data_IF_934160597105
#
_entry.id   IF_934160597105
#
_cell.length_a   1.000
_cell.length_b   1.000
_cell.length_c   1.000
_cell.angle_alpha   90.00
_cell.angle_beta   90.00
_cell.angle_gamma   90.00
#
_symmetry.space_group_name_H-M   'P 1'
#
loop_
_entity.id
_entity.type
_entity.pdbx_description
1 polymer ?
#
# COMPACT_ATOMS: atom_id res chain seq x y z
N UNK A 1 -21.51 14.16 12.21
CA UNK A 1 -21.43 13.15 11.16
C UNK A 1 -20.38 12.67 11.67
N UNK A 2 -20.76 10.93 11.97
CA UNK A 2 -20.05 9.82 11.79
C UNK A 2 -19.40 9.65 10.26
N UNK A 3 -17.72 10.05 10.44
CA UNK A 3 -17.01 9.89 9.22
C UNK A 3 -16.75 8.28 8.73
N UNK A 4 -17.98 7.27 7.69
CA UNK A 4 -17.62 6.24 8.12
C UNK A 4 -16.47 5.62 7.11
N UNK A 5 -15.52 5.46 7.73
CA UNK A 5 -14.55 5.27 7.73
C UNK A 5 -14.51 3.26 6.63
N UNK A 6 -14.12 4.50 5.14
CA UNK A 6 -14.08 3.22 4.28
C UNK A 6 -13.45 2.34 4.29
N UNK A 7 -12.63 1.27 4.34
CA UNK A 7 -11.51 0.30 4.64
C UNK A 7 -10.67 0.64 3.08
N UNK A 8 -9.60 0.53 2.63
CA UNK A 8 -8.95 0.21 1.14
C UNK A 8 -9.55 -0.82 1.02
N UNK A 9 -10.04 -1.04 -0.80
CA UNK A 9 -10.08 -2.12 -1.07
C UNK A 9 -9.06 -3.03 -0.89
N UNK A 10 -7.84 -2.92 -0.99
CA UNK A 10 -6.26 -3.73 -0.48
C UNK A 10 -5.22 -3.11 0.46
N UNK A 11 -4.77 -3.95 1.40
CA UNK A 11 -3.41 -3.14 1.78
C UNK A 11 -2.59 -4.55 1.94
N UNK A 12 -1.40 -4.10 2.00
CA UNK A 12 0.04 -5.01 1.74
C UNK A 12 1.11 -4.98 3.06
N UNK A 13 1.35 -5.99 3.65
CA UNK A 13 2.37 -6.66 4.74
C UNK A 13 4.09 -6.41 3.79
N UNK A 14 4.95 -6.57 4.53
CA UNK A 14 6.47 -6.71 3.65
C UNK A 14 6.63 -8.07 4.23
N UNK A 15 5.94 -9.04 4.82
CA UNK A 15 6.31 -10.17 5.34
C UNK A 15 6.63 -11.19 3.95
N UNK A 16 7.68 -12.09 3.97
CA UNK A 16 8.93 -12.71 3.03
C UNK A 16 7.93 -13.87 2.30
N UNK A 17 6.60 -13.86 2.56
CA UNK A 17 6.21 -15.51 2.41
C UNK A 17 5.86 -15.35 0.15
N UNK A 18 5.84 -14.34 0.20
CA UNK A 18 5.43 -13.98 -1.61
C UNK A 18 6.45 -12.90 -2.19
N UNK A 19 7.18 -12.98 -2.81
CA UNK A 19 7.75 -12.53 -4.12
C UNK A 19 6.74 -10.87 -3.82
N UNK A 20 7.47 -9.89 -3.40
CA UNK A 20 6.89 -9.02 -3.57
C UNK A 20 5.61 -8.13 -2.48
N UNK A 21 5.69 -8.62 -1.05
CA UNK A 21 4.93 -8.58 -0.28
C UNK A 21 3.63 -9.18 -0.49
N UNK A 22 2.59 -9.18 0.79
CA UNK A 22 1.60 -10.29 1.02
C UNK A 22 0.08 -9.10 0.85
N UNK A 23 0.17 -8.93 -0.45
CA UNK A 23 -1.65 -8.04 -0.39
C UNK A 23 -2.59 -8.63 -0.10
N UNK A 24 -3.47 -8.16 1.08
CA UNK A 24 -4.56 -8.63 1.56
C UNK A 24 -5.98 -8.05 1.50
N UNK A 25 -6.85 -8.76 0.81
CA UNK A 25 -8.20 -7.95 0.56
C UNK A 25 -8.93 -7.13 2.38
N UNK A 26 -9.16 -5.68 2.03
CA UNK A 26 -9.81 -4.78 2.84
C UNK A 26 -10.49 -5.15 3.85
N UNK A 27 -11.14 -6.60 3.33
CA UNK A 27 -12.02 -7.19 4.40
C UNK A 27 -11.06 -7.61 5.47
N UNK A 28 -9.85 -8.35 5.43
CA UNK A 28 -9.41 -8.42 6.61
C UNK A 28 -8.66 -7.86 7.18
N UNK A 29 -8.98 -7.42 8.69
CA UNK A 29 -8.25 -6.14 9.28
C UNK A 29 -6.43 -6.61 9.99
N UNK A 30 -5.59 -7.87 9.59
CA UNK A 30 -5.11 -8.75 10.22
C UNK A 30 -4.24 -9.68 8.72
N UNK A 31 -2.90 -9.78 9.07
CA UNK A 31 -2.14 -10.30 8.05
C UNK A 31 -1.81 -11.70 9.03
N UNK A 32 -2.70 -12.78 8.59
CA UNK A 32 -2.96 -14.20 9.50
C UNK A 32 -1.53 -14.87 9.38
N UNK A 33 -0.10 -14.36 8.87
CA UNK A 33 1.53 -15.07 8.64
C UNK A 33 2.04 -14.08 9.92
N UNK A 34 1.85 -12.85 9.77
CA UNK A 34 2.89 -11.92 10.53
C UNK A 34 1.86 -11.21 12.11
N UNK A 35 0.96 -11.17 11.76
CA UNK A 35 0.29 -10.41 12.87
C UNK A 35 -0.15 -9.22 12.46
N UNK A 36 0.72 -8.19 12.06
CA UNK A 36 0.64 -6.86 11.36
C UNK A 36 -0.92 -6.59 11.08
N UNK A 37 -1.51 -5.51 11.79
CA UNK A 37 -2.68 -4.98 11.62
C UNK A 37 -3.04 -3.81 10.15
N UNK A 38 -3.82 -3.79 9.63
CA UNK A 38 -4.02 -2.82 8.30
C UNK A 38 -4.02 -1.27 9.09
N UNK A 39 -4.41 -1.27 10.38
CA UNK A 39 -4.62 0.31 11.05
C UNK A 39 -3.12 0.57 11.09
N UNK A 40 -2.21 -0.26 11.14
CA UNK A 40 -0.95 0.18 11.12
C UNK A 40 -0.19 0.62 10.30
N UNK A 41 -1.11 0.43 8.62
CA UNK A 41 -0.32 0.90 7.75
C UNK A 41 -0.38 2.42 7.18
N UNK A 42 0.55 3.33 6.75
CA UNK A 42 0.17 4.51 6.71
C UNK A 42 -0.33 4.43 5.57
N UNK A 43 0.57 4.03 4.33
CA UNK A 43 0.45 4.55 3.45
C UNK A 43 1.10 3.40 2.31
N UNK A 44 0.38 2.83 1.05
CA UNK A 44 1.09 2.12 -0.22
C UNK A 44 2.71 2.84 -1.09
N UNK A 45 3.40 2.29 -1.08
CA UNK A 45 4.23 3.22 -2.25
C UNK A 45 4.67 2.16 -3.08
N UNK A 46 5.20 3.05 -4.27
CA UNK A 46 5.52 2.16 -5.93
C UNK A 46 7.06 3.07 -5.94
N UNK A 47 7.79 2.68 -6.41
CA UNK A 47 8.39 3.55 -7.93
C UNK A 47 8.20 4.38 -8.17
N UNK A 48 8.51 5.81 -8.64
CA UNK A 48 8.15 6.59 -9.17
C UNK A 48 8.98 6.61 -10.68
N UNK A 49 10.12 6.09 -10.58
CA UNK A 49 11.11 6.17 -11.66
C UNK A 49 11.28 7.15 -12.27
N UNK A 50 11.52 8.53 -11.31
CA UNK A 50 12.12 9.79 -11.12
C UNK A 50 13.05 9.93 -10.07
N UNK A 51 13.79 8.69 -9.21
CA UNK A 51 14.21 8.45 -8.23
C UNK A 51 13.36 8.41 -6.54
N UNK A 52 12.01 8.90 -7.10
CA UNK A 52 11.26 8.75 -5.87
C UNK A 52 10.59 7.55 -5.56
N UNK A 53 9.17 7.82 -4.72
CA UNK A 53 7.74 6.49 -4.69
C UNK A 53 6.60 7.70 -4.73
N UNK A 54 5.98 7.30 -5.31
CA UNK A 54 4.57 7.07 -4.70
C UNK A 54 3.72 6.25 -4.50
N UNK A 55 3.01 7.47 -3.33
CA UNK A 55 2.03 6.71 -2.62
C UNK A 55 0.97 6.39 -3.66
N UNK A 56 0.23 4.68 -3.37
CA UNK A 56 -0.90 4.83 -4.20
C UNK A 56 -2.01 3.68 -3.25
N UNK A 57 -3.02 3.79 -4.10
CA UNK A 57 -4.16 2.89 -3.91
C UNK A 57 -3.77 1.70 -4.64
N UNK A 58 -4.44 0.58 -4.18
CA UNK A 58 -4.25 -0.89 -4.81
C UNK A 58 -5.58 -1.01 -5.41
N UNK A 59 -6.00 -0.87 -6.90
CA UNK A 59 -7.72 -1.04 -6.96
C UNK A 59 -7.79 -2.37 -7.55
N UNK A 60 -7.00 -3.75 -7.90
CA UNK A 60 -7.01 -4.62 -8.63
C UNK A 60 -5.59 -5.46 -7.99
N UNK A 61 -5.94 -6.42 -7.97
CA UNK A 61 -4.81 -7.87 -7.91
C UNK A 61 -5.18 -8.60 -9.39
N UNK A 62 -3.48 -9.02 -9.72
CA UNK A 62 -3.66 -10.11 -10.91
C UNK A 62 -2.65 -10.87 -10.39
N UNK A 63 -2.08 -11.91 -11.54
CA UNK A 63 -0.98 -13.38 -10.92
C UNK A 63 0.39 -12.34 -10.37
N UNK A 64 0.65 -11.50 -11.30
CA UNK A 64 1.98 -10.97 -10.58
C UNK A 64 2.61 -9.81 -10.59
N UNK A 65 1.29 -9.00 -10.33
CA UNK A 65 0.76 -7.31 -10.80
C UNK A 65 -0.49 -6.89 -9.83
N UNK A 66 -0.08 -5.65 -9.45
CA UNK A 66 -1.30 -4.87 -9.35
C UNK A 66 -1.68 -3.43 -9.97
N UNK A 67 -2.96 -3.43 -10.18
CA UNK A 67 -3.24 -2.27 -10.61
C UNK A 67 -3.77 -0.84 -9.79
N UNK A 68 -2.43 0.22 -9.70
CA UNK A 68 -2.58 1.12 -8.66
C UNK A 68 -2.90 2.41 -9.17
N UNK A 69 -3.09 3.68 -8.31
CA UNK A 69 -3.52 4.75 -8.39
C UNK A 69 -2.90 5.74 -7.54
N UNK A 70 -2.36 6.14 -7.95
CA UNK A 70 -1.50 7.91 -6.88
C UNK A 70 -2.66 8.18 -6.24
N UNK A 71 -2.59 8.50 -5.01
CA UNK A 71 -2.88 9.10 -3.80
C UNK A 71 -1.87 10.57 -3.41
N UNK A 72 -3.14 11.64 -3.35
CA UNK A 72 -2.49 13.20 -2.72
C UNK A 72 -0.57 13.20 -3.51
N UNK A 73 -0.07 13.48 -4.45
CA UNK A 73 0.72 13.88 -4.59
C UNK A 73 0.59 15.31 -4.84
N UNK A 74 1.79 16.13 -3.87
CA UNK A 74 2.02 17.72 -4.20
C UNK A 74 1.87 18.15 -5.66
N UNK A 75 2.70 17.15 -6.69
CA UNK A 75 3.17 17.77 -7.95
C UNK A 75 1.91 17.49 -8.88
N UNK A 76 0.72 16.98 -8.85
CA UNK A 76 -0.58 16.82 -9.41
C UNK A 76 0.16 14.99 -10.55
N UNK A 77 0.60 14.62 -9.64
CA UNK A 77 0.87 12.86 -10.42
C UNK A 77 -0.67 12.34 -9.51
N UNK A 78 -1.45 12.44 -9.29
CA UNK A 78 -2.50 12.23 -8.48
C UNK A 78 -3.71 12.29 -9.58
N UNK A 79 -3.89 13.04 -10.34
CA UNK A 79 -4.30 13.06 -11.68
C UNK A 79 -3.82 11.70 -12.91
N UNK A 80 -2.78 11.07 -12.74
CA UNK A 80 -2.36 10.17 -13.75
C UNK A 80 -3.33 9.13 -13.57
N UNK A 81 -3.01 8.41 -14.84
CA UNK A 81 -4.45 6.89 -14.85
C UNK A 81 -3.69 6.12 -14.23
N UNK A 82 -4.63 4.93 -13.81
CA UNK A 82 -4.42 3.99 -13.06
C UNK A 82 -3.37 3.10 -13.94
N UNK A 83 -1.88 3.13 -13.07
CA UNK A 83 -0.81 2.04 -13.67
C UNK A 83 -0.78 0.41 -12.90
N UNK A 84 -0.07 0.09 -13.82
CA UNK A 84 -0.18 -1.72 -13.60
C UNK A 84 1.28 -1.67 -12.79
N UNK A 85 1.51 -1.99 -11.82
CA UNK A 85 3.28 -2.14 -10.99
C UNK A 85 3.39 -3.91 -10.60
N UNK A 86 4.51 -4.05 -10.86
CA UNK A 86 4.63 -5.80 -10.45
C UNK A 86 4.66 -5.71 -8.76
N UNK A 87 4.65 -7.04 -8.10
CA UNK A 87 4.69 -7.01 -6.77
C UNK A 87 5.89 -6.22 -5.75
N UNK A 88 6.65 -6.74 -6.78
CA UNK A 88 8.13 -6.65 -6.20
C UNK A 88 8.55 -5.37 -6.02
N UNK A 89 7.39 -4.24 -6.60
CA UNK A 89 7.82 -2.90 -6.30
C UNK A 89 6.65 -2.26 -5.56
N UNK A 90 5.65 -2.69 -5.21
CA UNK A 90 4.93 -2.89 -4.11
C UNK A 90 4.98 -2.81 -2.47
N UNK A 91 5.77 -1.83 -1.76
CA UNK A 91 6.05 -1.84 -0.66
C UNK A 91 5.27 -1.02 0.81
N UNK A 92 4.71 -1.83 1.88
CA UNK A 92 3.45 -1.42 2.67
C UNK A 92 4.78 0.21 3.61
N UNK A 93 4.12 1.32 3.85
CA UNK A 93 5.12 1.97 4.96
C UNK A 93 3.89 2.13 5.89
N UNK A 94 4.87 1.51 7.12
CA UNK A 94 3.95 1.79 8.38
C UNK A 94 3.75 3.26 8.92
N UNK A 95 3.05 3.52 10.27
CA UNK A 95 3.26 4.16 10.91
C UNK A 95 4.46 3.98 11.91
N UNK A 96 5.35 5.42 11.95
CA UNK A 96 5.78 5.18 13.28
C UNK A 96 5.18 4.96 14.42
N UNK A 97 6.32 4.25 15.43
CA UNK A 97 5.73 4.17 16.42
C UNK A 97 6.03 5.37 17.20
N UNK A 98 5.82 6.13 17.63
CA UNK A 98 6.03 7.79 18.59
C UNK A 98 7.27 7.13 19.70
N UNK A 99 8.27 7.09 19.31
CA UNK A 99 9.00 6.83 20.68
C UNK A 99 10.40 6.28 19.48
N UNK A 100 10.47 5.57 18.60
CA UNK A 100 11.73 4.83 18.14
C UNK A 100 12.78 5.81 17.57
N UNK A 101 13.94 6.57 17.97
CA UNK A 101 14.57 7.00 17.88
C UNK A 101 15.75 5.56 16.80
N UNK A 102 16.06 6.31 15.89
CA UNK A 102 17.21 5.42 14.85
C UNK A 102 18.51 5.39 15.75
#
# INVERSE_FOLDING_TARGET
>A
MAHKYQPPKFWTCDCDRSIGGHIIDGLYSTCVYCGKHRHELKEIVVPSGLGGVFCVEILSVEEDCAKVKVLKSSNGFDALPPFTVPFKDIAPRWKHKVGEIR
#
